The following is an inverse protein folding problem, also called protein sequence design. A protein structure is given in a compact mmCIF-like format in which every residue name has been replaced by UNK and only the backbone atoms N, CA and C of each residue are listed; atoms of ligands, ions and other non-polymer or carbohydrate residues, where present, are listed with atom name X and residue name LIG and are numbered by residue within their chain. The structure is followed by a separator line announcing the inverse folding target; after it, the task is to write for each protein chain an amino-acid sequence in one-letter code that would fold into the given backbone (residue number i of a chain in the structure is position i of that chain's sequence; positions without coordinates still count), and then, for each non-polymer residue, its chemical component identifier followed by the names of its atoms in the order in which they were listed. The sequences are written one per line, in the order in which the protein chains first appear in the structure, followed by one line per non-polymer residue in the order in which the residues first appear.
data_IF_207342294974
#
_entry.id   IF_207342294974
#
_cell.length_a   1.000
_cell.length_b   1.000
_cell.length_c   1.000
_cell.angle_alpha   90.00
_cell.angle_beta   90.00
_cell.angle_gamma   90.00
#
_symmetry.space_group_name_H-M   'P 1'
#
loop_
_entity.id
_entity.type
_entity.pdbx_description
1 polymer ?
#
# COMPACT_ATOMS: atom_id res chain seq x y z
N UNK A 1 6.42 6.64 -2.58
CA UNK A 1 5.48 8.00 -1.78
C UNK A 1 4.75 7.55 -1.26
N UNK A 2 4.62 8.44 -0.12
CA UNK A 2 3.40 8.27 1.40
C UNK A 2 2.14 7.57 0.67
N UNK A 3 1.04 6.92 1.15
CA UNK A 3 -0.18 6.75 0.57
C UNK A 3 -0.79 8.18 1.07
N UNK A 4 -0.78 9.00 1.84
CA UNK A 4 -1.92 10.43 2.55
C UNK A 4 -1.22 10.98 1.44
N UNK A 5 -0.21 11.24 1.03
CA UNK A 5 0.64 11.84 -0.14
C UNK A 5 0.03 11.75 -1.73
N UNK A 6 -0.04 10.53 -1.81
CA UNK A 6 -0.78 9.83 -3.10
C UNK A 6 -2.45 10.18 -3.06
N UNK A 7 -3.03 9.97 -1.92
CA UNK A 7 -4.51 10.17 -1.76
C UNK A 7 -4.47 11.91 -2.01
N UNK A 8 -3.43 12.73 -1.46
CA UNK A 8 -3.80 14.12 -1.34
C UNK A 8 -3.70 14.64 -2.60
N UNK A 9 -2.73 14.49 -3.44
CA UNK A 9 -2.12 14.45 -5.01
C UNK A 9 -3.40 13.87 -6.15
N UNK A 10 -3.42 12.35 -6.19
CA UNK A 10 -4.32 12.11 -7.13
C UNK A 10 -6.05 12.60 -6.92
N UNK A 11 -6.56 12.19 -5.63
CA UNK A 11 -8.34 13.06 -5.46
C UNK A 11 -8.09 14.57 -5.14
N UNK A 12 -7.05 15.74 -5.69
CA UNK A 12 -6.99 16.76 -5.10
C UNK A 12 -8.13 17.51 -5.05
N UNK A 13 -8.98 17.30 -6.47
CA UNK A 13 -10.06 18.15 -6.89
C UNK A 13 -11.07 17.28 -6.23
N UNK A 14 -11.62 16.15 -6.26
CA UNK A 14 -12.31 15.61 -5.94
C UNK A 14 -12.68 16.18 -4.32
N UNK A 15 -11.44 15.83 -3.74
CA UNK A 15 -11.40 16.66 -1.89
C UNK A 15 -12.13 17.77 -1.75
N UNK A 16 -10.82 18.64 -2.82
CA UNK A 16 -11.75 20.27 -2.95
C UNK A 16 -12.92 20.84 -3.08
N UNK A 17 -13.30 19.60 -4.12
CA UNK A 17 -15.17 19.76 -4.01
C UNK A 17 -15.96 19.65 -3.53
N UNK A 18 -15.81 19.60 -2.34
CA UNK A 18 -16.68 18.74 -0.75
C UNK A 18 -16.26 20.14 0.20
N UNK A 19 -17.41 21.02 0.45
CA UNK A 19 -17.63 21.80 1.14
C UNK A 19 -17.68 21.62 2.71
N UNK A 20 -18.20 20.96 2.94
CA UNK A 20 -17.96 19.94 4.27
C UNK A 20 -16.72 19.35 4.87
N UNK A 21 -16.23 20.17 5.75
CA UNK A 21 -14.81 19.70 5.99
C UNK A 21 -15.40 17.99 6.93
N UNK A 22 -16.19 17.94 7.56
CA UNK A 22 -16.32 16.33 7.89
C UNK A 22 -16.41 15.47 7.00
N UNK A 23 -17.17 15.43 5.72
CA UNK A 23 -17.41 14.71 4.86
C UNK A 23 -16.42 14.70 3.92
N UNK A 24 -15.39 15.65 3.62
CA UNK A 24 -14.05 15.40 3.15
C UNK A 24 -12.87 14.75 3.54
N UNK A 25 -12.82 14.58 5.22
CA UNK A 25 -12.00 13.93 5.89
C UNK A 25 -12.46 12.51 5.77
N UNK A 26 -13.75 12.31 5.93
CA UNK A 26 -14.24 11.21 6.09
C UNK A 26 -13.88 10.29 4.31
N UNK A 27 -14.10 11.27 3.44
CA UNK A 27 -13.55 10.55 1.94
C UNK A 27 -12.28 10.45 2.25
N UNK A 28 -11.35 11.26 2.59
CA UNK A 28 -10.36 11.48 2.57
C UNK A 28 -9.40 9.85 3.45
N UNK A 29 -9.72 9.61 4.56
CA UNK A 29 -9.35 8.59 5.24
C UNK A 29 -10.07 7.39 4.60
N UNK A 30 -11.03 7.08 3.81
CA UNK A 30 -11.34 5.77 3.15
C UNK A 30 -10.48 5.46 1.99
N UNK A 31 -9.94 6.67 1.34
CA UNK A 31 -9.54 6.64 0.42
C UNK A 31 -7.74 6.37 0.38
N UNK A 32 -7.19 6.82 1.80
CA UNK A 32 -6.33 6.20 2.40
C UNK A 32 -6.54 4.13 2.99
N UNK A 33 -7.12 4.10 3.78
CA UNK A 33 -7.44 3.03 3.97
C UNK A 33 -7.72 2.37 2.93
N UNK A 34 -8.25 2.55 2.08
CA UNK A 34 -8.07 1.45 0.46
C UNK A 34 -7.06 1.15 -0.13
N UNK A 35 -5.94 1.99 -0.09
CA UNK A 35 -4.37 2.15 -0.45
C UNK A 35 -4.03 1.18 0.30
N UNK A 36 -3.84 1.63 1.93
CA UNK A 36 -3.78 0.62 2.84
C UNK A 36 -3.79 -0.62 2.56
N UNK A 37 -5.09 -1.00 2.45
CA UNK A 37 -5.57 -2.19 1.87
C UNK A 37 -4.79 -3.40 0.86
N UNK A 38 -4.57 -2.19 -0.18
CA UNK A 38 -4.21 -2.79 -1.38
C UNK A 38 -2.26 -2.56 -1.21
N UNK A 39 -1.94 -1.76 -0.43
CA UNK A 39 -0.72 -1.80 -0.43
C UNK A 39 -0.57 -3.20 0.94
N UNK A 40 -1.11 -3.87 1.41
CA UNK A 40 -0.62 -5.14 1.80
C UNK A 40 0.28 -6.06 1.03
N UNK A 41 1.09 -6.53 1.52
CA UNK A 41 1.96 -7.54 0.92
C UNK A 41 1.28 -8.75 -0.11
N UNK A 42 0.23 -9.30 1.30
CA UNK A 42 -0.61 -10.50 0.68
C UNK A 42 -0.87 -9.92 -0.57
N UNK A 43 -1.76 -8.96 -0.97
CA UNK A 43 -1.92 -8.66 -1.90
C UNK A 43 -1.38 -8.24 -3.40
N UNK A 44 -0.11 -7.23 -2.95
CA UNK A 44 0.75 -7.10 -3.97
C UNK A 44 1.44 -8.39 -4.58
N UNK A 45 1.69 -9.41 -3.46
CA UNK A 45 1.87 -11.09 -3.39
C UNK A 45 0.96 -11.67 -5.22
N UNK A 46 -0.29 -11.34 -4.45
CA UNK A 46 -1.28 -12.35 -5.13
C UNK A 46 -1.37 -11.18 -7.36
N UNK A 47 -0.65 -10.28 -7.23
CA UNK A 47 -0.39 -10.17 -8.49
C UNK A 47 0.89 -9.82 -8.93
N UNK A 48 1.56 -10.65 -8.70
CA UNK A 48 3.16 -10.81 -8.76
C UNK A 48 3.98 -9.22 -8.49
N UNK A 49 3.74 -8.61 -7.90
CA UNK A 49 4.35 -7.35 -7.89
C UNK A 49 5.85 -7.76 -6.92
N UNK A 50 5.81 -8.87 -6.03
CA UNK A 50 6.71 -9.51 -5.06
C UNK A 50 6.53 -11.01 -4.80
N UNK A 51 7.72 -11.34 -4.98
CA UNK A 51 7.65 -12.93 -5.63
C UNK A 51 7.21 -13.70 -3.78
N UNK A 52 6.86 -12.99 -2.59
CA UNK A 52 6.33 -13.96 -1.63
C UNK A 52 6.57 -13.21 -0.26
N UNK A 53 5.86 -13.69 0.58
CA UNK A 53 5.89 -12.95 1.79
C UNK A 53 5.66 -13.77 2.61
N UNK A 54 7.19 -13.68 3.29
CA UNK A 54 7.91 -14.66 3.74
C UNK A 54 7.69 -13.93 5.42
N UNK A 55 7.75 -15.07 6.47
CA UNK A 55 8.20 -15.12 7.46
C UNK A 55 8.98 -14.38 8.30
N UNK A 56 9.02 -12.86 8.95
CA UNK A 56 10.64 -12.36 9.04
C UNK A 56 12.00 -13.32 9.60
N UNK A 57 11.64 -13.82 10.71
CA UNK A 57 12.67 -15.17 10.78
C UNK A 57 13.46 -15.81 9.62
N UNK A 58 12.75 -16.09 8.53
CA UNK A 58 12.97 -17.12 7.41
C UNK A 58 13.78 -16.18 6.48
N UNK A 59 13.98 -14.76 7.09
CA UNK A 59 14.80 -14.07 5.97
C UNK A 59 15.88 -14.60 5.82
N UNK A 60 16.99 -15.06 6.77
CA UNK A 60 18.50 -15.69 6.17
C UNK A 60 18.50 -16.65 5.39
N UNK A 61 17.00 -17.28 5.76
CA UNK A 61 17.09 -19.22 4.74
C UNK A 61 16.58 -18.58 3.38
N UNK A 62 16.01 -17.62 2.79
CA UNK A 62 15.34 -17.29 1.75
C UNK A 62 17.03 -16.20 1.10
N UNK A 63 17.82 -15.84 1.49
CA UNK A 63 18.69 -14.65 0.59
C UNK A 63 19.88 -16.49 0.58
N UNK A 64 20.21 -17.09 1.78
CA UNK A 64 21.14 -18.22 1.37
C UNK A 64 20.72 -18.88 -0.14
N UNK A 65 19.13 -19.09 0.12
CA UNK A 65 18.47 -19.93 -1.09
C UNK A 65 18.98 -19.45 -2.48
N UNK A 66 19.06 -18.03 -2.22
CA UNK A 66 19.03 -17.45 -3.58
C UNK A 66 20.68 -17.29 -3.79
N UNK A 67 21.41 -16.99 -3.13
CA UNK A 67 23.29 -16.78 -3.02
C UNK A 67 23.26 -18.82 -3.58
N UNK A 68 22.56 -19.57 -2.92
CA UNK A 68 23.30 -20.91 -3.20
C UNK A 68 22.68 -21.33 -4.71
N UNK A 69 21.50 -20.94 -5.20
CA UNK A 69 20.86 -21.42 -6.06
C UNK A 69 20.06 -20.34 -7.47
N UNK A 70 21.17 -19.39 -7.61
CA UNK A 70 21.15 -19.42 -9.20
C UNK A 70 22.39 -19.94 -9.30
#
# INVERSE_FOLDING_TARGET
MGLEGAVRLGYRRDLEAIADPAERDALYRRLVDALYAKGKASNMAAFLEIDGVIDPAASRDWVRRGLDGL
#
